data_IF_097781337185
#
_entry.id   IF_097781337185
#
_cell.length_a   1.000
_cell.length_b   1.000
_cell.length_c   1.000
_cell.angle_alpha   90.00
_cell.angle_beta   90.00
_cell.angle_gamma   90.00
#
_symmetry.space_group_name_H-M   'P 1'
#
loop_
_entity.id
_entity.type
_entity.pdbx_description
1 polymer ?
#
# COMPACT_ATOMS: atom_id res chain seq x y z
N UNK A 1 -75.80 -50.79 23.50
CA UNK A 1 -75.43 -50.72 24.31
C UNK A 1 -73.87 -49.55 24.89
N UNK A 2 -74.64 -48.56 24.87
CA UNK A 2 -74.81 -48.13 26.42
C UNK A 2 -72.82 -47.88 26.55
N UNK A 3 -72.54 -47.01 26.98
CA UNK A 3 -72.51 -45.55 28.08
C UNK A 3 -71.22 -44.77 27.17
N UNK A 4 -71.84 -43.29 26.96
CA UNK A 4 -71.44 -42.27 27.70
C UNK A 4 -71.16 -42.32 29.58
N UNK A 5 -70.58 -41.60 29.88
CA UNK A 5 -70.48 -40.09 30.15
C UNK A 5 -69.37 -39.32 29.91
N UNK A 6 -69.55 -38.06 29.66
CA UNK A 6 -69.17 -36.81 30.28
C UNK A 6 -68.02 -35.99 31.33
N UNK A 7 -68.12 -35.31 30.66
CA UNK A 7 -67.17 -33.86 31.61
C UNK A 7 -66.42 -33.71 32.24
N UNK A 8 -65.64 -33.04 31.40
CA UNK A 8 -64.05 -32.58 32.26
C UNK A 8 -63.47 -31.19 31.09
N UNK A 9 -64.30 -29.96 31.70
CA UNK A 9 -64.19 -28.85 31.59
C UNK A 9 -63.13 -28.31 32.36
N UNK A 10 -61.61 -28.39 31.56
CA UNK A 10 -60.50 -27.28 32.69
C UNK A 10 -60.22 -26.54 31.79
N UNK A 11 -60.52 -25.38 32.00
CA UNK A 11 -60.13 -23.76 32.27
C UNK A 11 -58.55 -24.01 30.88
N UNK A 12 -58.84 -23.75 29.71
CA UNK A 12 -57.81 -22.69 28.91
C UNK A 12 -57.44 -21.60 29.86
N UNK A 13 -55.79 -21.72 30.48
CA UNK A 13 -54.99 -20.86 30.52
C UNK A 13 -54.23 -20.94 29.46
N UNK A 14 -54.01 -20.02 28.95
CA UNK A 14 -53.34 -19.66 27.62
C UNK A 14 -51.90 -19.06 27.98
N UNK A 15 -50.85 -19.94 27.88
CA UNK A 15 -49.17 -19.39 28.18
C UNK A 15 -49.23 -18.57 27.53
N UNK A 16 -49.41 -17.71 26.25
CA UNK A 16 -49.06 -16.76 25.51
C UNK A 16 -49.09 -15.84 25.70
N UNK A 17 -49.77 -14.98 26.54
CA UNK A 17 -49.81 -13.98 27.17
C UNK A 17 -49.30 -13.06 28.25
N UNK A 18 -48.39 -14.28 28.50
CA UNK A 18 -47.26 -13.15 29.60
C UNK A 18 -46.01 -12.92 29.14
N UNK A 19 -46.11 -13.49 27.73
CA UNK A 19 -44.59 -13.01 27.00
C UNK A 19 -44.53 -11.52 26.40
N UNK A 20 -45.51 -10.66 26.54
CA UNK A 20 -45.57 -8.97 26.04
C UNK A 20 -45.19 -8.54 26.95
N UNK A 21 -44.82 -8.81 28.26
CA UNK A 21 -44.68 -8.09 29.35
C UNK A 21 -43.46 -7.72 30.34
N UNK A 22 -42.12 -8.54 29.39
CA UNK A 22 -40.93 -8.38 29.78
C UNK A 22 -39.79 -8.00 28.89
N UNK A 23 -40.30 -7.66 27.20
CA UNK A 23 -39.34 -7.45 26.82
C UNK A 23 -39.45 -5.93 26.84
N UNK A 24 -40.56 -4.90 27.92
CA UNK A 24 -39.96 -3.48 27.71
C UNK A 24 -39.82 -2.44 28.75
N UNK A 25 -38.45 -3.89 29.52
CA UNK A 25 -37.35 -3.36 30.50
C UNK A 25 -36.10 -3.68 30.50
N UNK A 26 -35.42 -3.58 29.27
CA UNK A 26 -34.32 -3.62 28.52
C UNK A 26 -33.96 -2.27 28.93
N UNK A 27 -34.25 -1.60 29.84
CA UNK A 27 -33.52 -0.57 30.53
C UNK A 27 -31.94 -0.08 29.96
N UNK A 28 -31.46 0.23 29.03
CA UNK A 28 -30.19 0.48 28.61
C UNK A 28 -29.73 1.02 29.62
N UNK A 29 -28.80 0.74 30.07
CA UNK A 29 -27.85 0.63 31.30
C UNK A 29 -26.89 1.71 30.57
N UNK A 30 -27.06 2.59 31.41
CA UNK A 30 -25.98 3.90 30.52
C UNK A 30 -24.82 3.12 30.95
N UNK A 31 -23.92 3.49 29.83
CA UNK A 31 -23.32 2.81 29.52
C UNK A 31 -21.66 3.38 30.23
N UNK A 32 -21.40 2.46 31.12
CA UNK A 32 -20.43 2.79 31.87
C UNK A 32 -18.76 3.73 31.31
N UNK A 33 -18.44 4.58 31.35
CA UNK A 33 -17.48 5.39 31.20
C UNK A 33 -15.76 4.92 30.15
N UNK A 34 -15.83 3.26 31.28
CA UNK A 34 -14.90 2.20 31.08
C UNK A 34 -15.65 1.47 29.50
N UNK A 35 -17.01 1.24 29.29
CA UNK A 35 -17.32 0.67 28.40
C UNK A 35 -17.24 1.74 26.97
N UNK A 36 -17.45 2.68 27.06
CA UNK A 36 -17.28 4.15 26.02
C UNK A 36 -15.70 3.87 25.56
N UNK A 37 -14.80 3.46 26.86
CA UNK A 37 -13.50 3.73 26.40
C UNK A 37 -12.97 2.64 25.74
N UNK A 38 -13.50 1.15 26.19
CA UNK A 38 -12.91 0.05 25.37
C UNK A 38 -13.79 0.09 23.93
N UNK A 39 -14.84 0.61 23.26
CA UNK A 39 -15.30 0.84 22.14
C UNK A 39 -14.59 1.65 20.84
N UNK A 40 -14.24 2.92 21.90
CA UNK A 40 -13.14 3.96 21.16
C UNK A 40 -12.07 3.02 20.82
N UNK A 41 -11.43 2.41 21.96
CA UNK A 41 -9.88 1.70 21.65
C UNK A 41 -10.19 0.46 20.88
N UNK A 42 -11.48 0.08 20.68
CA UNK A 42 -11.55 -1.23 19.53
C UNK A 42 -11.62 -0.75 18.40
N UNK A 43 -12.25 0.75 18.18
CA UNK A 43 -12.36 1.08 16.96
C UNK A 43 -10.99 1.97 16.72
N UNK A 44 -10.60 2.45 17.40
CA UNK A 44 -9.71 2.77 16.74
C UNK A 44 -8.12 1.70 16.40
N UNK A 45 -8.12 0.81 16.94
CA UNK A 45 -7.33 -0.69 16.36
C UNK A 45 -7.84 -1.15 15.33
N UNK A 46 -9.05 -1.08 15.28
CA UNK A 46 -9.80 -1.32 13.85
C UNK A 46 -9.48 -0.92 12.51
N UNK A 47 -9.41 0.66 12.82
CA UNK A 47 -9.28 1.53 11.59
C UNK A 47 -7.88 1.44 11.18
N UNK A 48 -6.41 1.34 12.35
CA UNK A 48 -5.10 1.48 12.47
C UNK A 48 -4.70 0.26 10.79
N UNK A 49 -5.44 -1.17 10.96
CA UNK A 49 -4.51 -1.82 9.72
C UNK A 49 -5.25 -1.48 8.21
N UNK A 50 -6.29 -1.01 7.68
CA UNK A 50 -6.68 -0.30 6.82
C UNK A 50 -5.79 0.94 6.31
N UNK A 51 -5.53 1.66 7.53
CA UNK A 51 -4.79 2.88 6.89
C UNK A 51 -3.25 2.62 6.63
N UNK A 52 -2.59 1.66 7.16
CA UNK A 52 -1.51 1.22 7.33
C UNK A 52 -1.15 0.96 6.04
N UNK A 53 -2.23 0.02 5.24
CA UNK A 53 -2.15 -0.44 3.73
C UNK A 53 -2.06 0.71 2.77
N UNK A 54 -3.49 1.40 3.29
CA UNK A 54 -3.40 2.82 2.45
C UNK A 54 -2.28 3.49 1.86
N UNK A 55 -1.49 3.67 3.03
CA UNK A 55 -0.35 4.81 3.25
C UNK A 55 0.60 3.81 2.63
N UNK A 56 0.74 2.57 2.75
CA UNK A 56 2.16 1.06 1.95
C UNK A 56 1.68 1.75 0.34
N UNK A 57 0.55 1.68 -0.22
CA UNK A 57 -0.36 1.53 -1.29
C UNK A 57 0.17 3.03 -2.10
N UNK A 58 -0.07 4.57 -1.71
CA UNK A 58 0.28 5.35 -1.91
C UNK A 58 1.85 5.88 -1.94
N UNK A 59 2.39 5.31 -1.07
CA UNK A 59 3.73 5.39 -1.39
C UNK A 59 4.60 4.79 -2.47
N UNK A 60 3.77 3.87 -2.18
CA UNK A 60 4.24 2.91 -3.95
C UNK A 60 3.87 3.36 -4.92
N UNK A 61 2.70 3.56 -5.19
CA UNK A 61 2.04 4.36 -5.83
C UNK A 61 2.98 5.67 -6.38
N UNK A 62 3.89 6.40 -5.44
CA UNK A 62 4.40 7.57 -5.66
C UNK A 62 6.02 7.68 -6.17
N UNK A 63 6.66 6.51 -5.53
CA UNK A 63 7.86 5.99 -6.19
C UNK A 63 7.32 5.71 -7.66
N UNK A 64 6.66 4.71 -7.91
CA UNK A 64 6.59 4.07 -9.41
C UNK A 64 5.63 5.76 -10.51
N UNK A 65 4.95 6.47 -9.74
CA UNK A 65 4.88 7.76 -10.59
C UNK A 65 6.33 8.45 -10.45
N UNK A 66 7.11 8.60 -9.38
CA UNK A 66 8.25 9.18 -9.92
C UNK A 66 9.61 8.90 -11.05
N UNK A 67 9.31 7.03 -11.64
CA UNK A 67 10.35 7.04 -12.51
C UNK A 67 9.87 7.29 -14.27
N UNK A 68 8.62 7.78 -13.93
CA UNK A 68 8.00 8.26 -15.50
C UNK A 68 8.41 9.95 -15.47
N UNK A 69 9.08 10.24 -14.23
CA UNK A 69 9.43 12.09 -14.60
C UNK A 69 10.81 11.74 -15.07
N UNK A 70 11.29 13.23 -15.86
CA UNK A 70 12.48 13.26 -16.40
C UNK A 70 13.57 13.17 -14.89
N UNK A 71 14.52 12.31 -14.70
CA UNK A 71 15.66 12.16 -13.74
C UNK A 71 16.99 12.72 -14.51
N UNK A 72 17.38 12.55 -15.08
CA UNK A 72 18.66 12.85 -16.06
C UNK A 72 18.38 14.32 -17.15
N UNK A 73 18.80 15.25 -16.92
CA UNK A 73 18.97 16.00 -18.55
C UNK A 73 20.14 16.27 -18.62
N UNK A 74 21.03 15.74 -19.96
CA UNK A 74 21.83 15.69 -20.55
C UNK A 74 22.06 17.11 -21.92
N UNK A 75 22.58 17.78 -22.03
CA UNK A 75 23.37 17.99 -22.52
C UNK A 75 24.54 17.76 -23.87
N UNK A 76 23.87 17.25 -25.15
CA UNK A 76 25.25 16.20 -26.03
C UNK A 76 25.89 17.71 -26.93
N UNK A 77 26.66 17.81 -27.29
CA UNK A 77 27.17 18.50 -28.62
C UNK A 77 27.61 17.25 -29.56
N UNK A 78 26.74 17.76 -30.21
CA UNK A 78 26.89 16.69 -31.57
C UNK A 78 27.17 17.10 -32.98
N UNK A 79 26.98 16.50 -33.78
CA UNK A 79 27.80 16.77 -35.35
C UNK A 79 26.85 18.05 -35.55
N UNK A 80 25.94 17.94 -35.48
CA UNK A 80 24.55 18.67 -35.79
C UNK A 80 24.07 19.81 -34.85
N UNK A 81 24.92 19.87 -33.89
CA UNK A 81 24.58 20.97 -32.71
C UNK A 81 24.04 20.68 -31.28
N UNK A 82 23.96 21.29 -30.78
CA UNK A 82 23.04 20.96 -28.91
C UNK A 82 21.93 20.38 -28.85
N UNK A 83 22.17 19.14 -28.87
CA UNK A 83 20.74 18.57 -28.61
C UNK A 83 20.74 18.13 -27.11
N UNK A 84 19.76 18.37 -26.54
CA UNK A 84 18.75 18.10 -24.89
C UNK A 84 18.39 16.59 -25.58
N UNK A 85 18.71 15.92 -24.19
CA UNK A 85 18.68 14.44 -23.87
C UNK A 85 17.59 14.20 -22.32
N UNK A 86 16.36 14.29 -22.49
CA UNK A 86 16.15 14.08 -21.09
C UNK A 86 15.45 12.39 -20.73
N UNK A 87 16.30 11.79 -20.04
CA UNK A 87 16.42 10.87 -19.61
C UNK A 87 15.11 10.07 -18.04
N UNK A 88 14.28 9.75 -18.40
CA UNK A 88 13.43 9.72 -17.46
C UNK A 88 13.50 8.68 -16.46
N UNK A 89 13.12 8.09 -15.29
CA UNK A 89 13.78 7.53 -13.80
C UNK A 89 13.36 6.13 -14.76
N UNK A 90 12.60 5.86 -15.70
CA UNK A 90 12.30 4.66 -15.90
C UNK A 90 13.09 3.82 -16.82
N UNK A 91 13.95 4.51 -17.94
CA UNK A 91 14.77 4.56 -18.49
C UNK A 91 15.91 4.61 -18.23
N UNK A 92 16.43 5.39 -16.87
CA UNK A 92 17.68 5.52 -16.22
C UNK A 92 17.93 3.83 -15.06
N UNK A 93 16.74 3.95 -14.57
CA UNK A 93 16.66 2.57 -13.37
C UNK A 93 15.70 1.86 -13.47
N UNK A 94 15.56 0.99 -14.65
CA UNK A 94 14.59 0.28 -14.84
C UNK A 94 14.36 -0.82 -13.85
N UNK A 95 14.98 -1.08 -12.84
CA UNK A 95 15.01 -1.74 -11.27
C UNK A 95 14.32 -1.31 -10.50
N UNK A 96 13.78 0.21 -10.36
CA UNK A 96 13.00 1.02 -10.02
C UNK A 96 11.79 1.02 -9.57
N UNK A 97 11.67 0.58 -11.35
CA UNK A 97 9.81 0.60 -11.61
C UNK A 97 9.35 -0.25 -11.87
N UNK A 98 10.39 -1.60 -11.65
CA UNK A 98 10.28 -2.92 -11.08
C UNK A 98 9.91 -2.96 -9.93
N UNK A 99 10.87 -2.98 -9.00
CA UNK A 99 10.67 -2.60 -7.38
C UNK A 99 9.31 -2.09 -6.95
N UNK A 100 9.39 -1.35 -7.45
CA UNK A 100 7.97 -0.33 -6.91
C UNK A 100 6.71 -0.99 -7.17
N UNK A 101 6.49 -2.03 -8.78
CA UNK A 101 5.62 -2.55 -8.96
C UNK A 101 5.18 -3.55 -8.01
N UNK A 102 6.43 -4.60 -7.46
CA UNK A 102 6.74 -5.05 -6.44
C UNK A 102 5.90 -4.59 -4.79
N UNK A 103 6.72 -3.46 -4.72
CA UNK A 103 6.09 -2.89 -4.13
C UNK A 103 4.57 -2.45 -3.62
N UNK A 104 3.76 -2.30 -4.70
CA UNK A 104 2.85 -1.68 -4.95
C UNK A 104 1.97 -2.91 -4.98
N UNK A 105 2.16 -4.30 -5.24
CA UNK A 105 1.43 -5.37 -4.94
C UNK A 105 1.44 -6.16 -3.81
N UNK A 106 2.36 -5.63 -2.89
CA UNK A 106 2.67 -6.61 -1.02
C UNK A 106 1.70 -5.95 -0.67
N UNK A 107 1.09 -4.52 -0.29
CA UNK A 107 -0.46 -4.41 0.31
C UNK A 107 -1.75 -5.20 0.43
N UNK A 108 -1.47 -5.24 -1.09
CA UNK A 108 -2.82 -6.15 -1.46
C UNK A 108 -2.59 -7.86 -1.22
N UNK A 109 -1.76 -8.07 -1.57
CA UNK A 109 -1.06 -9.50 -1.42
C UNK A 109 -1.21 -9.55 0.18
N UNK A 110 -0.55 -8.79 0.96
CA UNK A 110 -0.84 -9.22 2.16
C UNK A 110 -2.30 -8.96 2.99
N UNK A 111 -3.13 -8.44 2.56
CA UNK A 111 -4.25 -8.45 3.32
C UNK A 111 -4.85 -10.05 3.03
N UNK A 112 -4.75 -10.58 2.25
CA UNK A 112 -5.37 -12.09 1.82
C UNK A 112 -4.47 -13.26 2.47
N UNK A 113 -3.51 -12.29 2.58
CA UNK A 113 -2.25 -13.73 3.15
C UNK A 113 -2.47 -13.94 4.30
N UNK A 114 -2.54 -15.62 4.57
CA UNK A 114 -2.49 -16.04 5.92
C UNK A 114 -1.21 -15.69 6.67
N UNK A 115 -1.52 -15.64 7.95
CA UNK A 115 -0.29 -14.91 9.23
C UNK A 115 1.29 -15.46 8.90
N UNK A 116 1.53 -16.28 8.52
CA UNK A 116 2.77 -16.68 8.34
C UNK A 116 3.37 -16.23 7.00
N UNK A 117 2.52 -16.30 5.90
CA UNK A 117 2.45 -15.62 4.69
C UNK A 117 2.72 -14.16 4.35
N UNK A 118 2.18 -12.97 5.14
CA UNK A 118 2.33 -12.04 5.52
C UNK A 118 3.24 -11.54 5.81
N UNK A 119 4.63 -12.03 6.54
CA UNK A 119 5.53 -11.58 7.17
C UNK A 119 6.98 -11.83 6.10
N UNK A 120 6.35 -13.06 5.07
CA UNK A 120 7.45 -12.88 3.62
C UNK A 120 6.65 -11.53 2.74
N UNK A 121 5.28 -11.74 2.48
CA UNK A 121 4.93 -10.17 1.81
C UNK A 121 5.67 -8.71 2.15
N UNK A 122 6.12 -8.57 3.54
CA UNK A 122 6.44 -7.67 4.22
C UNK A 122 7.81 -7.60 3.98
N UNK A 123 8.44 -9.11 4.49
CA UNK A 123 9.88 -8.75 3.74
C UNK A 123 10.29 -8.40 2.25
N UNK A 124 9.46 -8.92 1.37
CA UNK A 124 9.73 -9.07 -0.30
C UNK A 124 9.52 -7.23 -0.38
N UNK A 125 8.42 -6.65 0.30
CA UNK A 125 8.58 -5.02 0.18
C UNK A 125 9.75 -4.27 0.89
N UNK A 126 10.43 -4.77 1.85
CA UNK A 126 11.11 -4.13 2.74
C UNK A 126 12.54 -4.24 1.73
N UNK A 127 12.72 -5.40 0.95
CA UNK A 127 13.82 -6.02 0.15
C UNK A 127 13.57 -4.86 -1.11
N UNK A 128 12.23 -4.93 -1.55
CA UNK A 128 12.15 -3.86 -2.84
C UNK A 128 12.31 -2.22 -2.14
N UNK A 129 12.33 -2.06 -1.16
CA UNK A 129 12.39 -0.51 -1.01
C UNK A 129 13.93 -0.57 -0.88
N UNK A 130 14.85 -1.23 0.04
CA UNK A 130 16.18 -1.53 -0.18
C UNK A 130 16.76 -1.25 -1.49
N UNK A 131 16.31 -2.33 -2.30
CA UNK A 131 16.67 -1.99 -3.76
C UNK A 131 16.23 -0.69 -4.78
N UNK A 132 15.19 -0.18 -4.36
CA UNK A 132 14.88 1.10 -5.05
C UNK A 132 15.85 2.14 -4.76
N UNK A 133 16.12 2.28 -3.04
CA UNK A 133 17.24 2.92 -2.75
C UNK A 133 18.50 2.80 -3.18
N UNK A 134 19.07 1.74 -3.28
CA UNK A 134 20.45 1.07 -3.95
C UNK A 134 20.33 1.89 -5.32
N UNK A 135 19.44 1.90 -5.98
CA UNK A 135 19.29 1.68 -7.53
C UNK A 135 19.51 2.83 -7.28
N UNK A 136 18.71 3.91 -6.88
CA UNK A 136 18.88 5.16 -6.97
C UNK A 136 20.08 5.93 -6.71
N UNK A 137 20.55 5.43 -5.29
CA UNK A 137 22.22 5.45 -5.06
C UNK A 137 22.89 5.26 -6.46
N UNK A 138 22.82 4.36 -7.32
CA UNK A 138 23.97 3.85 -8.02
C UNK A 138 23.66 4.92 -9.43
N UNK A 139 22.37 5.27 -9.86
CA UNK A 139 22.70 6.34 -10.54
C UNK A 139 22.79 7.95 -10.73
N UNK A 140 22.71 8.23 -9.20
CA UNK A 140 23.33 9.62 -8.80
C UNK A 140 24.61 9.02 -8.41
N UNK A 141 25.13 8.36 -8.48
CA UNK A 141 26.71 8.41 -8.03
C UNK A 141 27.11 8.61 -9.29
N UNK A 142 26.68 7.84 -10.64
CA UNK A 142 27.33 7.70 -11.85
C UNK A 142 26.04 7.63 -13.02
N UNK A 143 25.51 9.49 -13.31
CA UNK A 143 24.99 9.75 -14.17
C UNK A 143 24.49 9.64 -15.49
N UNK A 144 26.59 9.69 -16.02
CA UNK A 144 27.00 9.32 -17.21
C UNK A 144 26.36 8.14 -17.62
N UNK A 145 26.61 7.13 -17.00
CA UNK A 145 26.21 5.66 -17.25
C UNK A 145 24.98 5.35 -17.73
N UNK A 146 23.94 6.30 -17.27
CA UNK A 146 22.68 6.07 -17.64
C UNK A 146 22.07 6.93 -18.76
N UNK A 147 22.82 7.49 -19.15
CA UNK A 147 22.87 8.58 -20.69
C UNK A 147 23.38 8.11 -21.70
N UNK A 148 24.56 7.55 -21.05
CA UNK A 148 25.10 6.34 -22.01
C UNK A 148 24.52 4.85 -22.39
N UNK A 149 24.25 4.61 -21.32
CA UNK A 149 22.96 3.76 -22.22
C UNK A 149 21.63 3.77 -23.33
N UNK A 150 21.35 4.82 -22.53
CA UNK A 150 20.30 5.64 -23.27
C UNK A 150 20.64 6.33 -24.83
N UNK A 151 21.80 6.42 -24.70
CA UNK A 151 22.18 7.12 -26.26
C UNK A 151 23.01 6.11 -27.35
N UNK A 152 23.21 5.00 -26.60
CA UNK A 152 23.71 4.26 -27.75
C UNK A 152 22.93 3.23 -27.96
N UNK A 153 21.81 3.12 -27.42
CA UNK A 153 20.59 2.38 -27.62
C UNK A 153 19.64 3.50 -28.79
N UNK A 154 19.84 4.71 -28.87
CA UNK A 154 19.42 5.79 -29.95
C UNK A 154 20.15 5.66 -31.34
N UNK A 155 21.62 6.05 -30.62
CA UNK A 155 22.75 6.22 -31.82
C UNK A 155 23.57 5.46 -32.21
N UNK A 156 23.73 4.21 -31.70
CA UNK A 156 24.18 3.07 -31.69
C UNK A 156 26.35 3.66 -31.66
N UNK A 157 26.24 5.35 -30.95
CA UNK A 157 27.60 5.70 -30.55
C UNK A 157 27.58 6.04 -29.26
N UNK A 158 28.76 5.57 -28.39
CA UNK A 158 29.28 5.72 -26.79
C UNK A 158 29.92 7.22 -27.37
N UNK A 159 29.10 8.01 -26.86
CA UNK A 159 29.53 9.76 -26.35
C UNK A 159 29.56 10.34 -25.24
N UNK A 160 30.53 10.43 -24.53
CA UNK A 160 30.63 10.41 -22.64
C UNK A 160 30.44 11.90 -22.75
N UNK A 161 30.58 13.00 -23.76
CA UNK A 161 30.59 14.17 -23.60
C UNK A 161 29.45 15.18 -23.29
N UNK A 162 29.29 15.52 -22.53
CA UNK A 162 28.34 16.74 -21.90
C UNK A 162 28.03 16.89 -20.33
N UNK A 163 27.17 18.23 -20.44
CA UNK A 163 26.83 18.45 -19.06
C UNK A 163 25.64 17.37 -18.24
N UNK A 164 25.84 16.91 -17.52
CA UNK A 164 24.72 16.31 -17.05
C UNK A 164 23.95 16.78 -15.90
N UNK A 165 23.04 16.89 -15.81
CA UNK A 165 22.38 17.78 -14.38
C UNK A 165 21.19 16.82 -13.84
N UNK A 166 21.42 16.66 -12.40
CA UNK A 166 20.14 15.55 -11.50
C UNK A 166 19.67 16.37 -11.25
N UNK A 167 18.30 15.84 -11.25
CA UNK A 167 16.74 16.23 -11.34
C UNK A 167 16.83 16.37 -9.71
N UNK A 168 15.32 16.77 -8.84
CA UNK A 168 15.28 16.27 -7.78
C UNK A 168 14.42 15.13 -7.19
N UNK A 169 13.73 14.28 -8.26
CA UNK A 169 12.95 13.36 -8.80
C UNK A 169 13.74 11.60 -8.21
N UNK A 170 14.99 11.64 -8.26
CA UNK A 170 15.56 10.14 -7.63
C UNK A 170 15.91 10.16 -5.85
N UNK A 171 15.69 11.53 -5.52
CA UNK A 171 15.46 11.89 -4.35
C UNK A 171 14.52 11.38 -3.87
N UNK A 172 13.64 11.65 -4.38
CA UNK A 172 12.04 11.73 -3.70
C UNK A 172 11.79 9.96 -4.02
N UNK A 173 11.97 9.31 -4.69
CA UNK A 173 12.41 8.01 -4.90
C UNK A 173 12.79 7.41 -4.00
N UNK A 174 13.95 7.74 -4.17
CA UNK A 174 14.80 7.07 -2.19
C UNK A 174 14.29 7.72 -1.11
N UNK A 175 13.38 8.91 -1.03
CA UNK A 175 12.52 8.92 0.25
C UNK A 175 11.74 7.96 0.40
N UNK A 176 10.84 7.67 -0.71
CA UNK A 176 9.71 6.72 -1.01
C UNK A 176 10.10 5.33 -0.81
N UNK A 177 11.17 4.99 -1.18
CA UNK A 177 11.61 3.47 -0.95
C UNK A 177 12.43 3.48 0.68
N UNK A 178 12.12 4.38 1.12
CA UNK A 178 13.00 4.75 2.81
C UNK A 178 11.52 4.46 3.83
N UNK A 179 10.67 4.98 3.38
CA UNK A 179 8.73 4.90 3.46
C UNK A 179 8.46 3.48 3.50
N UNK A 180 9.09 3.15 2.14
CA UNK A 180 8.19 1.67 2.38
C UNK A 180 8.76 0.96 3.33
N UNK A 181 10.39 0.79 3.42
CA UNK A 181 10.95 0.15 4.66
C UNK A 181 10.40 -0.18 5.65
N UNK A 182 9.74 1.68 6.19
CA UNK A 182 9.27 1.62 7.81
C UNK A 182 8.09 1.66 7.80
N UNK A 183 7.18 1.23 6.52
CA UNK A 183 5.89 0.84 6.74
C UNK A 183 5.69 -0.76 6.92
N UNK A 184 6.65 -1.92 6.02
CA UNK A 184 6.90 -2.63 5.80
C UNK A 184 7.63 -3.46 7.06
N UNK A 185 8.12 -2.41 8.19
CA UNK A 185 8.73 -3.53 9.42
C UNK A 185 7.95 -2.95 10.63
#
# INVERSE_FOLDING_TARGET
>A
MSDEPDSGRADGQNPLENTGAQESSMEREPATPDAIASEQQAKERSTRPGLVMLSGLLVAAAAFGTTLLTWVDARITGAFGEQSLAVSGSKAAPAVSALALVALAAPLAGRIAPRLLRYVVYGVAAAAGVGIVLSVIAVTSNPAAAVVTETSRLTGTISPAGEYSLSLWPWVSAACGALIIVVAL
#
